data_IF_652010456245
#
_entry.id   IF_652010456245
#
_cell.length_a   1.000
_cell.length_b   1.000
_cell.length_c   1.000
_cell.angle_alpha   90.00
_cell.angle_beta   90.00
_cell.angle_gamma   90.00
#
_symmetry.space_group_name_H-M   'P 1'
#
loop_
_entity.id
_entity.type
_entity.pdbx_description
1 polymer ?
#
# COMPACT_ATOMS: atom_id res chain seq x y z
N UNK A 1 1.35 -16.75 -3.96
CA UNK A 1 0.32 -15.92 -3.12
C UNK A 1 -0.82 -17.10 -3.52
N UNK A 2 -1.11 -17.61 -2.89
CA UNK A 2 -2.36 -18.71 -2.40
C UNK A 2 -3.69 -17.69 -2.22
N UNK A 3 -4.65 -18.27 -2.18
CA UNK A 3 -5.73 -17.44 -2.20
C UNK A 3 -5.92 -17.05 -1.13
N UNK A 4 -5.54 -17.81 0.06
CA UNK A 4 -5.47 -17.24 1.38
C UNK A 4 -4.84 -15.81 1.78
N UNK A 5 -3.36 -15.91 1.73
CA UNK A 5 -2.49 -15.16 1.62
C UNK A 5 -3.19 -13.49 0.34
N UNK A 6 -3.88 -13.83 -0.58
CA UNK A 6 -4.70 -12.70 -1.30
C UNK A 6 -5.89 -12.29 -0.23
N UNK A 7 -6.57 -13.27 0.55
CA UNK A 7 -7.30 -12.55 1.13
C UNK A 7 -6.87 -11.63 2.24
N UNK A 8 -5.49 -12.52 3.13
CA UNK A 8 -5.43 -11.76 4.27
C UNK A 8 -4.85 -10.03 3.98
N UNK A 9 -3.97 -10.32 2.84
CA UNK A 9 -3.64 -8.83 1.88
C UNK A 9 -4.71 -7.82 1.89
N UNK A 10 -6.05 -8.84 1.18
CA UNK A 10 -7.32 -7.79 1.07
C UNK A 10 -7.27 -7.16 2.29
N UNK A 11 -8.11 -7.98 3.37
CA UNK A 11 -8.50 -7.08 5.31
C UNK A 11 -7.39 -6.20 5.67
N UNK A 12 -5.81 -6.39 5.35
CA UNK A 12 -5.01 -5.36 5.81
C UNK A 12 -5.35 -4.27 5.25
N UNK A 13 -5.15 -4.46 3.33
CA UNK A 13 -5.80 -3.09 2.90
C UNK A 13 -6.47 -2.47 3.37
N UNK A 14 -7.49 -3.38 3.65
CA UNK A 14 -9.12 -2.66 4.24
C UNK A 14 -9.10 -2.13 4.98
N UNK A 15 -8.01 -2.52 5.99
CA UNK A 15 -8.05 -2.25 7.55
C UNK A 15 -7.57 -0.88 7.58
N UNK A 16 -6.25 -0.80 6.81
CA UNK A 16 -5.19 0.50 6.55
C UNK A 16 -6.12 1.91 5.59
N UNK A 17 -7.03 1.51 5.09
CA UNK A 17 -8.12 2.48 4.80
C UNK A 17 -8.78 3.02 5.62
N UNK A 18 -9.83 1.96 6.31
CA UNK A 18 -10.56 2.43 7.69
C UNK A 18 -9.69 3.44 8.51
N UNK A 19 -8.96 3.07 8.88
CA UNK A 19 -7.90 3.67 10.02
C UNK A 19 -7.33 5.06 9.35
N UNK A 20 -7.12 5.59 8.16
CA UNK A 20 -6.54 6.51 7.05
C UNK A 20 -7.63 7.91 7.16
N UNK A 21 -7.69 8.80 6.91
CA UNK A 21 -8.68 10.16 6.94
C UNK A 21 -8.16 10.00 5.20
N UNK A 22 -6.94 10.00 4.49
CA UNK A 22 -7.13 10.29 3.62
C UNK A 22 -6.31 9.76 2.63
N UNK A 23 -6.58 8.85 1.56
CA UNK A 23 -5.66 8.45 0.26
C UNK A 23 -4.99 9.00 -0.69
N UNK A 24 -3.94 8.52 -1.21
CA UNK A 24 -3.42 9.08 -2.84
C UNK A 24 -2.97 7.68 -3.43
N UNK A 25 -3.37 7.73 -4.34
CA UNK A 25 -2.73 6.63 -5.55
C UNK A 25 -1.25 7.28 -6.19
N UNK A 26 -0.78 6.39 -6.79
CA UNK A 26 0.91 7.48 -7.16
C UNK A 26 1.35 6.28 -7.75
N UNK A 27 2.25 6.42 -8.76
CA UNK A 27 2.93 5.61 -9.81
C UNK A 27 4.07 5.32 -9.10
N UNK A 28 4.84 4.21 -8.96
CA UNK A 28 6.21 3.80 -8.37
C UNK A 28 7.53 3.47 -9.68
N UNK A 29 6.16 3.75 -10.90
CA UNK A 29 7.79 2.97 -12.30
C UNK A 29 8.31 3.78 -12.11
N UNK A 30 9.79 3.72 -12.50
CA UNK A 30 11.15 4.37 -12.86
C UNK A 30 11.88 4.94 -11.57
N UNK A 31 11.58 3.85 -10.26
CA UNK A 31 12.15 4.55 -9.06
C UNK A 31 12.91 3.37 -8.69
N UNK A 32 14.24 3.47 -8.16
CA UNK A 32 15.06 2.33 -7.66
C UNK A 32 14.71 2.30 -6.63
N UNK A 33 14.95 1.27 -5.83
CA UNK A 33 14.36 0.63 -4.04
C UNK A 33 15.00 2.09 -3.60
N UNK A 34 16.62 2.00 -3.49
CA UNK A 34 17.08 3.57 -2.86
C UNK A 34 16.31 4.47 -2.62
N UNK A 35 15.65 5.07 -4.08
CA UNK A 35 14.39 6.04 -3.84
C UNK A 35 13.17 5.63 -2.69
N UNK A 36 12.99 4.47 -3.08
CA UNK A 36 11.41 3.69 -2.68
C UNK A 36 11.89 3.95 -0.75
N UNK A 37 13.29 3.38 -0.80
CA UNK A 37 13.55 3.95 0.80
C UNK A 37 13.64 5.06 1.40
N UNK A 38 13.91 5.72 0.76
CA UNK A 38 14.34 7.68 1.18
C UNK A 38 12.73 8.06 1.35
N UNK A 39 11.48 7.78 0.19
CA UNK A 39 10.12 7.77 0.60
C UNK A 39 9.78 7.60 1.24
N UNK A 40 9.98 6.06 2.04
CA UNK A 40 9.50 5.73 3.09
C UNK A 40 9.83 5.95 4.25
N UNK A 41 11.55 6.73 4.17
CA UNK A 41 11.54 7.59 5.41
C UNK A 41 11.05 8.74 5.89
N UNK A 42 10.85 9.66 4.71
CA UNK A 42 10.19 10.63 4.83
C UNK A 42 8.71 10.88 5.66
N UNK A 43 8.15 9.49 4.61
CA UNK A 43 6.92 9.01 5.16
C UNK A 43 6.10 8.93 6.21
N UNK A 44 7.43 8.51 6.92
CA UNK A 44 7.36 7.72 8.35
C UNK A 44 7.08 8.44 9.38
N UNK A 45 6.02 7.57 10.04
CA UNK A 45 5.21 8.77 11.39
C UNK A 45 3.81 9.56 10.84
N UNK A 46 4.14 9.61 9.62
CA UNK A 46 3.19 10.45 9.24
C UNK A 46 1.82 9.89 8.26
N UNK A 47 2.41 8.64 7.78
CA UNK A 47 1.90 8.07 6.70
C UNK A 47 2.39 6.76 6.34
N UNK A 48 1.06 6.07 6.16
CA UNK A 48 1.56 4.13 5.10
C UNK A 48 1.76 4.42 4.24
N UNK A 49 2.93 4.06 3.47
CA UNK A 49 3.36 3.59 1.68
C UNK A 49 3.32 2.53 1.26
N UNK A 50 2.34 1.90 1.12
CA UNK A 50 2.65 0.65 0.17
C UNK A 50 2.50 0.59 -1.34
N UNK A 51 2.85 -0.44 -1.96
CA UNK A 51 2.53 -0.94 -3.61
C UNK A 51 1.64 -2.36 -3.18
N UNK A 52 0.57 -2.33 -3.73
CA UNK A 52 -0.16 -3.70 -3.55
C UNK A 52 -0.48 -3.86 -5.00
N UNK A 53 -1.17 -4.73 -5.49
CA UNK A 53 -1.67 -5.37 -6.61
C UNK A 53 -3.33 -4.74 -6.71
N UNK A 54 -3.34 -4.09 -7.96
CA UNK A 54 -4.58 -3.56 -8.35
C UNK A 54 -5.79 -3.99 -7.99
N UNK A 55 -5.84 -5.25 -8.32
CA UNK A 55 -7.02 -6.55 -8.00
C UNK A 55 -7.10 -6.62 -6.92
N UNK A 56 -6.23 -6.53 -6.13
CA UNK A 56 -6.64 -6.87 -4.15
C UNK A 56 -7.40 -5.48 -3.80
N UNK A 57 -6.73 -4.22 -4.41
CA UNK A 57 -7.17 -3.16 -4.00
C UNK A 57 -8.36 -2.47 -4.36
N UNK A 58 -8.82 -3.63 -5.61
CA UNK A 58 -10.13 -3.02 -6.42
C UNK A 58 -11.16 -4.06 -5.15
N UNK A 59 -10.86 -5.12 -4.79
CA UNK A 59 -11.68 -5.62 -3.40
C UNK A 59 -11.35 -5.40 -2.32
N UNK A 60 -10.67 -4.60 -1.88
CA UNK A 60 -10.83 -3.86 -0.31
C UNK A 60 -11.32 -2.65 -0.98
N UNK A 61 -10.94 -1.80 -1.46
CA UNK A 61 -12.64 -0.78 -2.02
C UNK A 61 -13.82 -0.97 -1.91
#
# INVERSE_FOLDING_TARGET
MAKADKATAVAEITEQFKTSTATVVTEYRGLTVANLAELRRSLSGHATYTVAKNTLVKRAA
#
